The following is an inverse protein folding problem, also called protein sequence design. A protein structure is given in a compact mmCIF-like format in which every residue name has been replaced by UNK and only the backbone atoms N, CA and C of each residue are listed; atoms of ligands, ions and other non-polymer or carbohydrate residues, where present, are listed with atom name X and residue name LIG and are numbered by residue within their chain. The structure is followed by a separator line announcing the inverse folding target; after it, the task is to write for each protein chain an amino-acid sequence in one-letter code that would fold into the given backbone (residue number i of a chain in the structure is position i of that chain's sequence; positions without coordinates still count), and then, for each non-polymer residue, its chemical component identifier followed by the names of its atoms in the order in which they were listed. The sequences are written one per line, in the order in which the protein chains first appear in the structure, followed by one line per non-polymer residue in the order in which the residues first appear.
data_IF_217289606399
#
_entry.id   IF_217289606399
#
_cell.length_a   1.000
_cell.length_b   1.000
_cell.length_c   1.000
_cell.angle_alpha   90.00
_cell.angle_beta   90.00
_cell.angle_gamma   90.00
#
_symmetry.space_group_name_H-M   'P 1'
#
loop_
_entity.id
_entity.type
_entity.pdbx_description
1 polymer ?
#
# COMPACT_ATOMS: atom_id res chain seq x y z
N UNK A 1 -10.71 -9.54 -0.87
CA UNK A 1 -9.20 -9.07 0.26
C UNK A 1 -9.34 -7.82 -0.54
N UNK A 2 -8.88 -6.99 0.34
CA UNK A 2 -8.01 -5.97 -0.28
C UNK A 2 -6.80 -5.47 0.00
N UNK A 3 -6.13 -5.11 -1.45
CA UNK A 3 -4.54 -4.55 -1.67
C UNK A 3 -4.26 -3.78 -1.66
N UNK A 4 -3.01 -2.78 -1.04
CA UNK A 4 -2.73 -1.83 -1.63
C UNK A 4 -1.63 -1.72 -2.60
N UNK A 5 -1.80 -1.28 -3.55
CA UNK A 5 -1.08 -1.42 -5.23
C UNK A 5 0.00 -0.59 -4.91
N UNK A 6 1.60 -1.26 -4.63
CA UNK A 6 2.95 -0.12 -4.47
C UNK A 6 3.33 -0.31 -5.67
N UNK A 7 4.20 0.88 -6.46
CA UNK A 7 5.47 1.02 -7.12
C UNK A 7 6.43 1.02 -6.82
N UNK A 8 7.17 -0.69 -6.96
CA UNK A 8 8.41 -0.99 -6.49
C UNK A 8 9.93 -0.02 -6.58
N UNK A 9 9.39 0.82 -7.90
CA UNK A 9 10.59 1.35 -8.15
C UNK A 9 10.69 3.07 -7.42
N UNK A 10 9.60 3.65 -7.24
CA UNK A 10 9.22 4.86 -6.74
C UNK A 10 8.62 4.89 -5.15
N UNK A 11 8.18 3.25 -4.82
CA UNK A 11 7.67 3.14 -3.31
C UNK A 11 6.70 4.32 -3.11
N UNK A 12 6.00 4.43 -4.55
CA UNK A 12 4.43 5.05 -4.38
C UNK A 12 3.38 4.16 -4.14
N UNK A 13 2.15 4.34 -3.95
CA UNK A 13 0.91 4.18 -3.24
C UNK A 13 0.49 4.05 -4.79
N UNK A 14 0.53 3.49 -5.56
CA UNK A 14 -0.58 3.67 -6.89
C UNK A 14 -2.48 3.93 -6.42
N UNK A 15 -2.39 3.02 -5.91
CA UNK A 15 -3.84 3.12 -5.49
C UNK A 15 -3.98 1.49 -4.68
N UNK A 16 -5.40 1.15 -4.61
CA UNK A 16 -5.80 0.04 -4.02
C UNK A 16 -6.85 -1.12 -4.96
N UNK A 17 -6.43 -2.24 -4.76
CA UNK A 17 -7.09 -3.66 -5.39
C UNK A 17 -8.31 -4.61 -4.69
N UNK A 18 -9.29 -4.43 -4.74
CA UNK A 18 -9.96 -6.01 -4.34
C UNK A 18 -9.96 -6.86 -5.36
N UNK A 19 -9.29 -8.14 -4.49
CA UNK A 19 -9.49 -9.21 -5.69
C UNK A 19 -9.97 -10.16 -4.45
N UNK A 20 -10.85 -11.12 -4.77
CA UNK A 20 -10.55 -12.44 -3.96
C UNK A 20 -9.59 -13.73 -3.82
N UNK A 21 -8.55 -13.15 -3.87
CA UNK A 21 -7.01 -14.16 -4.00
C UNK A 21 -6.36 -12.93 -4.28
N UNK A 22 -4.73 -13.54 -3.52
CA UNK A 22 -3.41 -12.57 -4.09
C UNK A 22 -3.35 -12.27 -5.33
N UNK A 23 -3.15 -10.82 -5.28
CA UNK A 23 -2.59 -10.66 -7.46
C UNK A 23 -1.33 -11.60 -7.28
N UNK A 24 -1.15 -11.50 -8.79
CA UNK A 24 0.16 -12.04 -9.66
C UNK A 24 1.06 -11.02 -9.20
N UNK A 25 1.95 -11.36 -8.32
CA UNK A 25 3.16 -10.67 -7.97
C UNK A 25 4.04 -10.49 -9.45
N UNK A 26 3.56 -8.87 -9.64
CA UNK A 26 4.51 -8.17 -10.95
C UNK A 26 6.16 -7.83 -10.35
N UNK A 27 6.77 -7.67 -11.37
CA UNK A 27 8.30 -7.42 -10.90
C UNK A 27 8.08 -5.87 -10.62
N UNK A 28 7.13 -5.52 -11.12
CA UNK A 28 7.20 -3.60 -10.83
C UNK A 28 6.01 -3.18 -9.77
N UNK A 29 5.11 -4.30 -9.35
CA UNK A 29 4.21 -3.72 -8.46
C UNK A 29 4.03 -4.61 -7.65
N UNK A 30 4.23 -4.00 -5.73
CA UNK A 30 3.81 -4.99 -4.71
C UNK A 30 2.58 -4.90 -4.43
N UNK A 31 2.04 -6.02 -4.17
CA UNK A 31 0.47 -5.94 -3.36
C UNK A 31 0.67 -6.73 -1.83
N UNK A 32 0.10 -5.19 -0.90
CA UNK A 32 0.56 -5.59 0.37
C UNK A 32 -1.21 -5.57 0.39
N UNK A 33 -1.54 -6.73 1.59
CA UNK A 33 -2.68 -7.10 2.02
C UNK A 33 -2.84 -5.86 2.96
N UNK A 34 -4.38 -5.42 2.85
CA UNK A 34 -4.54 -4.22 3.60
C UNK A 34 -5.99 -4.77 4.28
N UNK A 35 -5.68 -4.32 5.60
CA UNK A 35 -7.23 -4.28 6.53
C UNK A 35 -8.25 -2.98 6.35
N UNK A 36 -9.18 -3.82 6.67
CA UNK A 36 -10.26 -1.71 6.45
C UNK A 36 -9.24 -0.68 7.63
N UNK A 37 -8.86 -0.64 8.44
CA UNK A 37 -8.13 0.20 9.45
C UNK A 37 -6.91 0.89 8.61
N UNK A 38 -6.27 -0.06 7.76
CA UNK A 38 -5.36 0.36 6.38
C UNK A 38 -5.50 1.18 5.90
N UNK A 39 -6.63 0.73 5.29
CA UNK A 39 -7.42 1.10 3.88
C UNK A 39 -7.87 2.93 4.58
N UNK A 40 -8.70 2.89 5.59
CA UNK A 40 -9.59 3.91 5.72
C UNK A 40 -8.09 5.33 6.00
N UNK A 41 -6.80 4.96 6.92
CA UNK A 41 -5.91 5.76 6.99
C UNK A 41 -5.09 6.45 5.30
N UNK A 42 -5.02 5.06 4.74
CA UNK A 42 -4.64 5.03 3.35
C UNK A 42 -5.80 6.52 2.65
N UNK A 43 -6.97 6.31 2.50
CA UNK A 43 -7.88 7.06 1.76
C UNK A 43 -7.73 8.53 2.71
N UNK A 44 -7.40 8.42 3.85
CA UNK A 44 -7.33 9.65 4.35
C UNK A 44 -6.13 10.47 4.06
N UNK A 45 -4.94 9.73 3.83
CA UNK A 45 -3.60 10.46 3.60
C UNK A 45 -3.46 10.79 1.92
N UNK A 46 -4.48 9.83 1.08
CA UNK A 46 -4.68 10.31 0.06
C UNK A 46 -5.56 11.04 -0.36
N UNK A 47 -6.39 11.45 0.15
CA UNK A 47 -7.14 12.55 -0.17
C UNK A 47 -6.27 13.86 0.22
N UNK A 48 -5.65 13.93 1.24
CA UNK A 48 -4.42 15.55 1.34
C UNK A 48 -2.98 14.94 0.28
N UNK A 49 -3.30 14.19 0.15
CA UNK A 49 -2.12 13.76 -0.78
C UNK A 49 -2.53 14.56 -2.34
N UNK A 50 -3.59 14.17 -2.34
CA UNK A 50 -4.30 14.36 -4.27
C UNK A 50 -4.89 16.00 -3.96
N UNK A 51 -4.96 16.37 -2.92
CA UNK A 51 -5.12 17.77 -2.77
C UNK A 51 -4.11 18.57 -3.24
N UNK A 52 -2.90 18.31 -3.31
CA UNK A 52 -1.85 18.60 -3.34
C UNK A 52 -0.94 18.35 -4.67
N UNK A 53 -1.77 17.33 -5.17
CA UNK A 53 -1.58 16.67 -6.64
C UNK A 53 0.18 15.53 -6.45
N UNK A 54 -0.22 15.20 -5.03
CA UNK A 54 0.81 13.98 -4.86
C UNK A 54 0.35 12.85 -4.32
N UNK A 55 1.31 11.30 -4.97
CA UNK A 55 0.95 10.15 -4.25
C UNK A 55 1.44 10.05 -2.99
N UNK A 56 0.88 9.25 -2.26
CA UNK A 56 1.17 8.39 -0.92
C UNK A 56 2.27 7.95 -0.86
N UNK A 57 3.29 8.05 -0.24
CA UNK A 57 4.79 7.73 -0.12
C UNK A 57 4.06 5.98 1.26
N UNK A 58 5.18 4.98 0.32
CA UNK A 58 4.55 3.52 1.30
C UNK A 58 5.04 4.25 2.68
N UNK A 59 5.91 4.39 2.98
CA UNK A 59 6.27 5.17 4.03
C UNK A 59 5.76 6.11 5.27
N UNK A 60 4.83 7.21 4.28
CA UNK A 60 4.21 7.79 5.08
C UNK A 60 3.28 7.04 6.08
N UNK A 61 2.57 5.77 4.59
CA UNK A 61 1.37 4.73 5.25
C UNK A 61 1.56 3.97 6.60
N UNK A 62 3.15 3.70 6.68
CA UNK A 62 3.73 3.11 7.45
C UNK A 62 4.15 3.48 8.40
N UNK A 63 4.26 4.95 8.65
CA UNK A 63 4.44 5.58 9.73
C UNK A 63 2.54 5.83 10.43
N UNK A 64 1.92 5.82 9.61
CA UNK A 64 0.91 5.79 10.11
C UNK A 64 -0.52 4.61 10.37
N UNK A 65 0.64 3.53 10.30
CA UNK A 65 -0.12 2.10 10.24
C UNK A 65 1.03 0.83 10.50
N UNK A 66 1.27 0.62 11.46
CA UNK A 66 2.00 -0.14 12.14
C UNK A 66 1.86 -2.19 11.05
N UNK A 67 0.69 -1.94 11.35
CA UNK A 67 0.03 -3.30 10.54
C UNK A 67 0.40 -3.58 8.83
N UNK A 68 0.34 -2.20 8.62
CA UNK A 68 1.13 -1.99 6.96
C UNK A 68 2.40 -2.43 6.84
N UNK A 69 2.97 -1.46 8.18
CA UNK A 69 4.50 -2.04 8.09
C UNK A 69 5.21 -3.29 8.75
N UNK A 70 4.46 -4.08 9.27
CA UNK A 70 4.52 -5.68 9.19
C UNK A 70 4.09 -6.08 8.19
N UNK A 71 2.53 -6.07 7.82
CA UNK A 71 3.29 -6.97 6.35
C UNK A 71 3.75 -6.53 5.01
N UNK A 72 4.35 -5.13 5.22
CA UNK A 72 5.13 -4.92 4.04
C UNK A 72 7.00 -5.93 4.58
N UNK A 73 7.41 -5.78 5.69
CA UNK A 73 8.12 -6.36 6.27
C UNK A 73 8.44 -7.91 5.99
N UNK A 74 7.06 -8.29 6.83
CA UNK A 74 6.80 -9.70 6.25
C UNK A 74 6.92 -10.03 4.19
N UNK A 75 6.59 -9.42 3.63
CA UNK A 75 6.75 -9.57 2.25
C UNK A 75 8.43 -9.31 1.56
N UNK A 76 8.64 -8.40 2.75
CA UNK A 76 9.96 -8.49 2.03
C UNK A 76 11.07 -9.55 2.98
N UNK A 77 10.85 -10.29 3.70
CA UNK A 77 11.70 -11.39 4.24
C UNK A 77 11.31 -12.85 3.24
N UNK A 78 10.40 -12.74 2.45
CA UNK A 78 10.07 -13.69 1.52
C UNK A 78 10.81 -14.13 0.06
N UNK A 79 11.19 -12.96 0.56
CA UNK A 79 12.57 -12.56 -0.90
C UNK A 79 13.88 -13.85 -0.70
#
# INVERSE_FOLDING_TARGET
MNFIVIDKQSNLIKGTVTAPAEPTKNTKTLFIKAGELTLSKYFKLATKARAKGLLVDIGELAKVSHSFLDSLIRNDKKR
#
